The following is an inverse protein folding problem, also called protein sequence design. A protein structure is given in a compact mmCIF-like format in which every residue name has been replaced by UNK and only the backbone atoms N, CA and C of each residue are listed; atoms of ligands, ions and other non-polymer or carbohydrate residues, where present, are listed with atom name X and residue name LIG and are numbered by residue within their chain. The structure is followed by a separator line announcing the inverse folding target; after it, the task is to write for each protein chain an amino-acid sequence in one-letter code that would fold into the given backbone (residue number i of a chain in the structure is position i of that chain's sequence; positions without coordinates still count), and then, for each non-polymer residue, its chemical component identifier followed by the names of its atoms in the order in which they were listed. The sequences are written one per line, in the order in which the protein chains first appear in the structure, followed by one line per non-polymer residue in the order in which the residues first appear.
data_IF_171433878698
#
_entry.id   IF_171433878698
#
_cell.length_a   1.000
_cell.length_b   1.000
_cell.length_c   1.000
_cell.angle_alpha   90.00
_cell.angle_beta   90.00
_cell.angle_gamma   90.00
#
_symmetry.space_group_name_H-M   'P 1'
#
loop_
_entity.id
_entity.type
_entity.pdbx_description
1 polymer ?
#
# COMPACT_ATOMS: atom_id res chain seq x y z
N UNK A 1 21.86 -7.43 7.12
CA UNK A 1 21.27 -7.06 6.43
C UNK A 1 21.19 -7.13 5.27
N UNK A 2 20.37 -7.63 4.05
CA UNK A 2 20.99 -7.18 3.02
C UNK A 2 20.91 -5.79 2.15
N UNK A 3 22.01 -5.53 1.43
CA UNK A 3 21.74 -4.04 1.07
C UNK A 3 20.96 -4.27 0.21
N UNK A 4 20.35 -5.14 -0.59
CA UNK A 4 19.56 -5.18 -2.04
C UNK A 4 18.10 -5.08 -1.59
N UNK A 5 17.81 -5.43 -0.29
CA UNK A 5 16.42 -5.18 -0.02
C UNK A 5 15.60 -4.01 0.10
N UNK A 6 16.95 -2.88 0.49
CA UNK A 6 16.39 -1.52 1.22
C UNK A 6 16.27 -0.88 -0.26
N UNK A 7 17.66 -1.51 -1.42
CA UNK A 7 17.18 -0.53 -2.58
C UNK A 7 15.95 -1.27 -3.30
N UNK A 8 15.37 -2.52 -3.43
CA UNK A 8 13.98 -2.56 -3.63
C UNK A 8 12.56 -2.26 -3.20
N UNK A 9 12.85 -1.57 -1.31
CA UNK A 9 12.12 -1.15 -1.13
C UNK A 9 11.76 0.47 -1.57
N UNK A 10 13.07 1.20 -1.57
CA UNK A 10 12.98 2.44 -2.24
C UNK A 10 12.31 2.57 -3.59
N UNK A 11 12.67 1.49 -4.33
CA UNK A 11 11.87 1.40 -6.00
C UNK A 11 11.11 1.32 -6.26
N UNK A 12 10.18 0.13 -4.96
CA UNK A 12 9.09 0.30 -4.28
C UNK A 12 8.21 1.36 -4.47
N UNK A 13 8.31 2.10 -3.86
CA UNK A 13 7.52 3.06 -3.46
C UNK A 13 7.85 4.13 -4.30
N UNK A 14 8.77 4.51 -5.09
CA UNK A 14 8.55 5.39 -5.96
C UNK A 14 7.59 4.77 -7.51
N UNK A 15 8.13 3.18 -7.64
CA UNK A 15 7.03 2.69 -8.97
C UNK A 15 5.80 2.62 -8.33
N UNK A 16 5.62 2.93 -7.40
CA UNK A 16 3.95 2.85 -6.73
C UNK A 16 3.48 4.17 -7.16
N UNK A 17 4.07 5.11 -6.48
CA UNK A 17 3.61 6.85 -6.70
C UNK A 17 3.15 6.45 -7.75
N UNK A 18 4.46 6.58 -9.39
CA UNK A 18 4.08 6.22 -10.12
C UNK A 18 3.04 5.73 -10.83
N UNK A 19 2.88 4.37 -10.59
CA UNK A 19 1.71 3.90 -11.24
C UNK A 19 0.60 3.73 -10.34
N UNK A 20 -0.14 4.86 -9.42
CA UNK A 20 -1.17 5.23 -8.79
C UNK A 20 -1.39 6.61 -9.30
N UNK A 21 -0.46 7.56 -9.45
CA UNK A 21 -1.01 8.84 -10.16
C UNK A 21 -0.92 8.33 -11.79
N UNK A 22 -0.36 7.83 -12.38
CA UNK A 22 -0.84 7.90 -13.86
C UNK A 22 -1.63 6.76 -14.06
N UNK A 23 -1.47 4.94 -14.16
CA UNK A 23 -2.25 3.94 -14.35
C UNK A 23 -3.14 4.20 -13.27
N UNK A 24 -3.30 4.25 -12.07
CA UNK A 24 -4.84 4.38 -11.72
C UNK A 24 -5.50 5.73 -11.86
N UNK A 25 -4.72 7.05 -11.92
CA UNK A 25 -5.47 7.87 -11.90
C UNK A 25 -5.94 8.08 -13.63
N UNK A 26 -5.04 7.68 -14.41
CA UNK A 26 -5.46 7.32 -15.88
C UNK A 26 -6.39 6.56 -16.10
N UNK A 27 -6.81 5.25 -15.89
CA UNK A 27 -8.09 4.46 -16.06
C UNK A 27 -9.04 5.39 -15.50
N UNK A 28 -8.80 5.43 -13.75
CA UNK A 28 -10.06 6.32 -13.34
C UNK A 28 -10.72 6.66 -13.94
N UNK A 29 -10.20 8.44 -14.88
CA UNK A 29 -10.56 8.83 -15.61
C UNK A 29 -11.29 8.31 -16.50
N UNK A 30 -10.92 7.53 -17.74
CA UNK A 30 -11.28 7.29 -18.84
C UNK A 30 -12.35 6.38 -18.47
N UNK A 31 -12.53 5.55 -17.21
CA UNK A 31 -13.54 4.89 -16.97
C UNK A 31 -14.56 5.49 -16.52
N UNK A 32 -14.99 7.08 -16.07
CA UNK A 32 -16.12 8.06 -15.73
C UNK A 32 -15.77 8.80 -16.79
N UNK A 33 -15.17 8.72 -17.83
CA UNK A 33 -15.65 9.98 -19.15
C UNK A 33 -16.42 10.28 -19.79
N UNK A 34 -17.49 8.93 -19.64
CA UNK A 34 -18.60 9.31 -20.39
C UNK A 34 -19.94 10.15 -19.73
N UNK A 35 -19.64 10.48 -18.28
CA UNK A 35 -20.04 11.14 -17.56
C UNK A 35 -19.82 11.98 -17.02
N UNK A 36 -18.65 12.87 -18.00
CA UNK A 36 -18.21 14.11 -17.81
C UNK A 36 -18.46 15.25 -16.38
N UNK A 37 -17.46 14.16 -15.82
CA UNK A 37 -17.55 14.60 -14.33
C UNK A 37 -16.94 15.80 -14.11
N UNK A 38 -17.00 16.83 -13.42
CA UNK A 38 -16.07 17.99 -13.02
C UNK A 38 -15.48 17.55 -11.37
N UNK A 39 -14.52 18.10 -11.31
CA UNK A 39 -13.52 17.75 -10.00
C UNK A 39 -13.54 19.40 -9.33
N UNK A 40 -13.23 19.40 -7.98
CA UNK A 40 -13.04 20.91 -7.13
C UNK A 40 -11.10 20.64 -7.75
N UNK A 41 -11.24 22.19 -8.01
CA UNK A 41 -9.67 22.79 -8.62
C UNK A 41 -8.67 23.20 -7.61
N UNK A 42 -9.12 23.29 -6.29
CA UNK A 42 -8.71 23.30 -5.65
C UNK A 42 -7.64 22.52 -4.76
N UNK A 43 -8.41 21.45 -4.47
CA UNK A 43 -8.19 19.90 -3.97
C UNK A 43 -7.62 19.01 -4.94
N UNK A 44 -7.58 19.00 -6.39
CA UNK A 44 -6.93 18.79 -7.14
C UNK A 44 -5.12 19.13 -7.23
N UNK A 45 -5.32 20.50 -7.30
CA UNK A 45 -4.00 21.26 -7.80
C UNK A 45 -2.95 21.12 -6.30
N UNK A 46 -3.65 21.40 -5.08
CA UNK A 46 -2.97 21.01 -3.99
C UNK A 46 -2.45 19.53 -3.44
N UNK A 47 -3.06 18.42 -4.10
CA UNK A 47 -2.52 17.47 -3.89
C UNK A 47 -1.54 17.36 -4.71
N UNK A 48 -1.54 17.64 -5.95
CA UNK A 48 -0.58 17.25 -7.05
C UNK A 48 0.71 18.06 -6.55
N UNK A 49 0.21 19.51 -6.44
CA UNK A 49 1.64 20.36 -6.29
C UNK A 49 2.37 19.66 -4.91
N UNK A 50 1.47 19.43 -3.91
CA UNK A 50 2.47 19.03 -2.97
C UNK A 50 3.02 17.50 -3.46
N UNK A 51 2.25 16.34 -3.66
CA UNK A 51 3.19 15.60 -4.46
C UNK A 51 4.54 15.69 -5.24
N UNK A 52 4.47 16.70 -6.06
CA UNK A 52 5.35 17.07 -6.35
C UNK A 52 6.59 17.66 -5.69
N UNK A 53 6.11 18.18 -4.92
CA UNK A 53 7.11 18.96 -3.52
C UNK A 53 7.74 17.53 -2.64
N UNK A 54 6.69 16.56 -2.82
CA UNK A 54 7.29 15.42 -2.13
C UNK A 54 8.41 14.52 -3.11
N UNK A 55 7.86 14.59 -3.99
CA UNK A 55 8.92 13.86 -4.73
C UNK A 55 10.28 14.37 -5.22
N UNK A 56 10.79 15.90 -5.36
CA UNK A 56 11.44 16.85 -5.35
C UNK A 56 12.17 16.56 -3.91
N UNK A 57 11.65 16.95 -2.72
CA UNK A 57 12.89 16.70 -1.28
C UNK A 57 13.19 15.10 -1.52
N UNK A 58 12.20 14.24 -2.47
CA UNK A 58 13.05 12.78 -2.20
C UNK A 58 13.86 12.83 -3.08
N UNK A 59 13.75 13.65 -4.04
CA UNK A 59 15.20 13.87 -5.11
C UNK A 59 16.35 14.16 -4.82
N UNK A 60 16.59 15.46 -3.96
CA UNK A 60 17.38 16.11 -3.50
C UNK A 60 17.71 15.00 -2.13
N UNK A 61 17.28 14.43 -1.62
CA UNK A 61 17.62 13.20 -0.80
C UNK A 61 18.63 12.41 -1.39
N UNK A 62 18.56 11.76 -2.27
CA UNK A 62 19.07 10.67 -3.35
C UNK A 62 20.17 11.87 -4.05
N UNK A 63 20.23 13.20 -4.08
CA UNK A 63 21.12 13.45 -4.75
C UNK A 63 22.48 13.92 -3.71
N UNK A 64 21.87 14.12 -2.49
CA UNK A 64 23.37 14.39 -1.32
C UNK A 64 23.31 12.80 -1.06
N UNK A 65 22.60 11.86 -1.32
CA UNK A 65 23.43 10.30 -1.27
C UNK A 65 23.71 9.89 0.40
N UNK A 66 23.55 11.15 1.40
CA UNK A 66 23.34 10.94 2.55
C UNK A 66 22.20 11.60 3.34
N UNK A 67 21.45 10.74 4.33
CA UNK A 67 20.51 11.78 4.94
C UNK A 67 21.24 11.10 6.61
N UNK A 68 20.97 12.43 7.38
CA UNK A 68 21.02 12.51 8.90
C UNK A 68 19.61 12.07 9.34
N UNK A 69 19.56 11.58 11.10
CA UNK A 69 18.07 11.88 11.73
C UNK A 69 17.41 12.94 11.70
N UNK A 70 18.01 14.34 11.83
CA UNK A 70 17.23 15.25 11.45
C UNK A 70 16.31 15.58 10.34
N UNK A 71 16.94 15.05 9.05
CA UNK A 71 17.14 14.78 7.48
C UNK A 71 15.90 14.03 7.49
N UNK A 72 15.44 13.09 8.30
CA UNK A 72 14.28 12.00 8.20
C UNK A 72 13.45 12.17 8.73
N UNK A 73 13.75 13.06 10.47
CA UNK A 73 12.51 13.42 10.79
C UNK A 73 11.99 13.99 9.79
N UNK A 74 12.33 15.49 9.49
CA UNK A 74 12.29 16.46 8.90
C UNK A 74 11.34 16.15 7.61
N UNK A 75 11.69 14.79 6.41
CA UNK A 75 10.61 14.32 5.54
C UNK A 75 9.67 13.99 6.01
N UNK A 76 9.51 13.16 7.14
CA UNK A 76 8.22 12.01 8.06
C UNK A 76 7.12 13.56 8.24
N UNK A 77 8.38 14.38 8.95
CA UNK A 77 6.51 15.74 9.62
C UNK A 77 6.29 16.22 8.30
N UNK A 78 6.80 16.36 7.42
CA UNK A 78 6.36 17.15 5.58
C UNK A 78 4.56 16.42 5.73
N UNK A 79 4.50 15.70 5.93
CA UNK A 79 3.62 15.00 6.17
C UNK A 79 1.95 15.80 7.25
N UNK A 80 2.83 16.15 8.27
CA UNK A 80 2.30 16.81 9.06
C UNK A 80 1.00 18.05 8.01
N UNK A 81 2.31 18.82 7.60
CA UNK A 81 2.11 19.98 7.28
C UNK A 81 1.22 19.83 5.63
N UNK A 82 1.82 19.13 4.76
CA UNK A 82 0.37 18.26 4.09
C UNK A 82 -0.62 18.40 4.78
N UNK A 83 -0.89 17.55 5.69
CA UNK A 83 -2.28 17.15 6.62
C UNK A 83 -3.17 18.91 7.11
N UNK A 84 -2.01 19.94 7.43
CA UNK A 84 -2.31 21.44 7.42
C UNK A 84 -2.46 22.07 6.45
N UNK A 85 -1.88 21.60 5.26
CA UNK A 85 -2.43 22.50 4.40
C UNK A 85 -3.61 22.32 3.44
N UNK A 86 -3.94 21.07 3.60
CA UNK A 86 -5.34 20.16 3.02
C UNK A 86 -6.64 20.80 3.59
N UNK A 87 -6.13 20.64 5.32
CA UNK A 87 -7.69 20.90 6.09
C UNK A 87 -7.53 22.75 5.56
N UNK A 88 -6.88 23.56 5.58
CA UNK A 88 -6.50 25.44 5.75
C UNK A 88 -7.10 25.73 4.13
N UNK A 89 -6.52 24.50 3.23
CA UNK A 89 -7.09 24.74 1.92
C UNK A 89 -9.05 24.77 1.81
N UNK A 90 -9.36 23.65 2.92
CA UNK A 90 -10.97 23.02 2.55
C UNK A 90 -11.85 23.99 3.48
N UNK A 91 -10.88 24.72 4.49
CA UNK A 91 -11.81 25.73 5.64
C UNK A 91 -12.13 27.10 4.64
N UNK A 92 -10.61 27.32 3.81
CA UNK A 92 -10.52 28.49 2.90
C UNK A 92 -12.18 28.42 2.18
N UNK A 93 -12.03 27.37 1.18
CA UNK A 93 -12.60 27.20 -0.02
C UNK A 93 -14.16 27.28 0.90
N UNK A 94 -14.86 26.67 1.92
CA UNK A 94 -15.75 26.89 2.99
C UNK A 94 -16.14 28.27 3.35
N UNK A 95 -15.34 28.89 3.41
CA UNK A 95 -15.03 30.55 3.84
C UNK A 95 -15.64 31.28 2.67
N UNK A 96 -15.33 31.34 1.80
CA UNK A 96 -15.57 31.36 0.35
C UNK A 96 -17.08 30.97 0.02
N UNK A 97 -17.37 30.17 0.42
CA UNK A 97 -18.68 29.32 -0.50
C UNK A 97 -19.69 29.83 0.89
N UNK A 98 -19.71 30.73 1.78
CA UNK A 98 -20.67 31.31 3.01
C UNK A 98 -19.99 32.76 2.71
N UNK A 99 -19.24 33.50 1.92
CA UNK A 99 -19.23 35.11 2.14
C UNK A 99 -20.08 35.06 0.37
N UNK A 100 -20.11 34.68 -0.27
CA UNK A 100 -20.74 34.59 -1.50
C UNK A 100 -22.34 34.05 -1.84
N UNK A 101 -22.74 33.16 -0.68
CA UNK A 101 -23.90 32.95 -0.50
C UNK A 101 -25.08 33.61 0.34
N UNK A 102 -24.20 35.09 0.85
CA UNK A 102 -25.06 36.48 1.44
C UNK A 102 -25.99 37.49 0.45
N UNK A 103 -26.15 36.96 -0.72
CA UNK A 103 -26.66 37.64 -1.91
C UNK A 103 -27.79 37.00 -2.86
N UNK A 104 -28.01 35.91 -2.73
CA UNK A 104 -28.89 34.97 -3.77
C UNK A 104 -29.72 33.83 -2.44
N UNK A 105 -30.93 33.59 -2.30
CA UNK A 105 -31.58 32.96 -1.43
C UNK A 105 -31.74 31.58 -1.65
N UNK A 106 -31.59 31.08 -0.59
CA UNK A 106 -32.10 29.73 -0.20
C UNK A 106 -32.23 28.31 -1.47
N UNK A 107 -30.66 27.70 -1.53
CA UNK A 107 -31.35 26.02 -1.50
C UNK A 107 -29.76 25.49 -1.33
N UNK A 108 -29.25 25.35 0.33
CA UNK A 108 -28.23 24.81 0.14
C UNK A 108 -28.31 23.49 0.65
N UNK A 109 -27.58 22.52 -0.53
CA UNK A 109 -27.69 21.11 -0.31
C UNK A 109 -26.51 20.52 1.05
N UNK A 110 -27.63 20.28 2.02
CA UNK A 110 -27.62 19.68 3.72
C UNK A 110 -25.78 19.08 2.78
N UNK A 111 -25.08 19.47 3.50
CA UNK A 111 -23.79 18.21 4.32
C UNK A 111 -23.83 16.84 3.67
N UNK A 112 -22.82 16.67 2.85
CA UNK A 112 -22.92 15.43 2.66
C UNK A 112 -23.21 14.55 3.83
N UNK A 113 -24.38 13.96 3.47
CA UNK A 113 -24.62 12.62 5.29
C UNK A 113 -23.70 11.80 4.13
N UNK A 114 -22.55 11.90 4.49
CA UNK A 114 -21.54 10.31 4.43
C UNK A 114 -22.17 9.71 6.19
N UNK A 115 -23.04 8.92 5.36
CA UNK A 115 -23.72 7.89 6.40
C UNK A 115 -22.88 7.11 6.83
N UNK A 116 -22.41 7.58 8.31
CA UNK A 116 -22.27 7.39 9.11
C UNK A 116 -22.32 5.51 9.34
N UNK A 117 -21.64 4.64 9.37
CA UNK A 117 -21.70 3.14 9.03
C UNK A 117 -22.21 2.64 7.34
N UNK A 118 -20.74 3.34 6.50
CA UNK A 118 -20.52 2.08 5.25
C UNK A 118 -19.12 1.67 5.90
N UNK A 119 -19.11 0.80 6.59
CA UNK A 119 -17.76 0.38 6.68
C UNK A 119 -17.56 -0.49 5.49
N UNK A 120 -16.72 -0.15 4.35
CA UNK A 120 -16.94 -0.83 2.96
C UNK A 120 -15.32 -1.24 3.62
N UNK A 121 -15.36 -2.43 4.19
CA UNK A 121 -14.39 -3.02 4.40
C UNK A 121 -14.46 -4.16 2.66
N UNK A 122 -13.50 -3.11 2.18
CA UNK A 122 -12.74 -4.00 0.99
C UNK A 122 -11.90 -5.28 1.61
N UNK A 123 -12.53 -6.00 2.55
CA UNK A 123 -12.20 -7.54 1.91
C UNK A 123 -11.93 -7.17 0.54
N UNK A 124 -11.01 -7.72 -0.04
CA UNK A 124 -10.36 -8.15 -1.29
C UNK A 124 -11.54 -9.67 -1.60
N UNK A 125 -12.67 -9.38 -1.55
CA UNK A 125 -12.96 -10.08 -2.34
C UNK A 125 -13.03 -9.96 -3.58
N UNK A 126 -11.59 -10.44 -4.20
CA UNK A 126 -11.45 -10.62 -5.74
C UNK A 126 -12.58 -11.17 -6.19
N UNK A 127 -13.43 -10.52 -6.92
CA UNK A 127 -14.94 -10.69 -8.06
C UNK A 127 -14.69 -12.25 -8.24
N UNK A 128 -14.68 -12.92 -7.14
CA UNK A 128 -14.78 -14.42 -7.33
C UNK A 128 -16.15 -14.73 -7.27
N UNK A 129 -17.03 -14.27 -7.70
CA UNK A 129 -18.69 -15.09 -8.06
C UNK A 129 -19.08 -14.91 -6.64
N UNK A 130 -19.77 -14.04 -6.19
CA UNK A 130 -21.06 -14.29 -5.61
C UNK A 130 -22.05 -13.42 -6.45
N UNK A 131 -22.32 -14.91 -7.11
CA UNK A 131 -23.59 -15.17 -8.58
C UNK A 131 -24.82 -14.84 -7.43
N UNK A 132 -25.64 -13.97 -7.41
CA UNK A 132 -26.85 -14.06 -6.92
C UNK A 132 -27.62 -14.33 -8.13
N UNK A 133 -27.29 -16.53 -7.60
CA UNK A 133 -28.29 -16.83 -8.43
C UNK A 133 -28.16 -16.89 -10.17
N UNK A 134 -27.74 -17.70 -10.25
CA UNK A 134 -28.23 -18.93 -11.32
C UNK A 134 -27.11 -19.72 -11.63
N UNK A 135 -27.47 -21.43 -11.05
CA UNK A 135 -27.31 -22.24 -10.73
C UNK A 135 -26.88 -22.91 -12.73
N UNK A 136 -25.85 -22.71 -12.74
CA UNK A 136 -25.43 -23.62 -14.07
C UNK A 136 -24.13 -23.06 -14.04
N UNK A 137 -23.08 -23.25 -13.32
CA UNK A 137 -21.43 -22.97 -14.38
C UNK A 137 -20.61 -24.26 -14.61
N UNK A 138 -20.20 -25.62 -14.56
CA UNK A 138 -19.34 -26.68 -14.85
C UNK A 138 -18.43 -27.08 -14.07
N UNK A 139 -18.10 -28.62 -13.73
CA UNK A 139 -17.49 -29.24 -12.90
C UNK A 139 -15.99 -28.77 -12.48
N UNK A 140 -15.65 -28.55 -14.16
CA UNK A 140 -14.25 -27.89 -14.18
C UNK A 140 -13.84 -26.46 -12.91
N UNK A 141 -14.52 -25.86 -12.77
CA UNK A 141 -14.82 -24.51 -11.85
C UNK A 141 -14.51 -25.47 -10.08
N UNK A 142 -15.18 -26.35 -10.11
CA UNK A 142 -14.38 -26.97 -8.61
C UNK A 142 -13.26 -27.90 -8.84
N UNK A 143 -12.95 -28.50 -9.49
CA UNK A 143 -11.70 -28.84 -9.39
C UNK A 143 -10.63 -27.93 -9.39
N UNK A 144 -11.07 -26.37 -10.06
CA UNK A 144 -9.68 -25.42 -10.12
C UNK A 144 -9.99 -24.84 -8.60
N UNK A 145 -11.07 -25.16 -7.78
CA UNK A 145 -11.31 -24.29 -6.49
C UNK A 145 -10.76 -25.67 -5.57
N UNK A 146 -10.55 -26.92 -5.75
CA UNK A 146 -10.00 -27.72 -4.86
C UNK A 146 -8.72 -27.81 -5.14
N UNK A 147 -8.23 -27.50 -6.54
CA UNK A 147 -6.93 -27.08 -6.46
C UNK A 147 -6.57 -26.04 -5.84
N UNK A 148 -6.57 -24.87 -6.00
CA UNK A 148 -6.69 -23.85 -5.23
C UNK A 148 -6.71 -23.91 -3.95
N UNK A 149 -7.24 -24.58 -3.25
CA UNK A 149 -7.23 -25.20 -1.69
C UNK A 149 -6.33 -25.80 -1.48
N UNK A 150 -6.08 -27.09 -2.20
CA UNK A 150 -4.93 -28.21 -1.61
C UNK A 150 -3.68 -26.89 -1.76
N UNK A 151 -3.52 -26.39 -2.83
CA UNK A 151 -1.85 -25.17 -2.77
C UNK A 151 -1.70 -24.40 -1.60
N UNK A 152 -2.97 -23.57 -1.42
CA UNK A 152 -3.28 -22.80 -0.33
C UNK A 152 -3.33 -23.10 1.05
N UNK A 153 -3.46 -24.55 1.05
CA UNK A 153 -3.14 -25.21 2.54
C UNK A 153 -1.77 -24.84 3.24
N UNK A 154 -0.75 -25.44 2.72
CA UNK A 154 1.11 -25.14 3.02
C UNK A 154 1.02 -23.77 3.57
N UNK A 155 0.26 -22.78 3.17
CA UNK A 155 0.68 -21.70 3.75
C UNK A 155 -0.52 -21.10 5.13
N UNK A 156 -2.00 -21.69 4.71
CA UNK A 156 -3.11 -21.23 5.49
C UNK A 156 -3.52 -21.71 6.56
N UNK A 157 -2.31 -23.19 6.86
CA UNK A 157 -2.80 -24.26 7.87
C UNK A 157 -1.61 -23.49 8.62
N UNK A 158 -0.22 -23.06 8.46
CA UNK A 158 0.08 -22.64 9.79
C UNK A 158 -0.36 -21.31 9.90
N UNK A 159 -0.53 -20.30 9.50
CA UNK A 159 -1.33 -19.19 9.50
C UNK A 159 -2.33 -19.43 10.60
N UNK A 160 -3.11 -20.33 9.83
CA UNK A 160 -4.85 -20.44 11.38
C UNK A 160 -4.25 -20.95 12.90
N UNK A 161 -3.12 -21.92 12.48
CA UNK A 161 -2.37 -22.32 13.92
C UNK A 161 -1.52 -21.27 14.83
N UNK A 162 -1.64 -19.96 14.13
CA UNK A 162 -0.64 -19.19 14.94
C UNK A 162 -1.05 -18.01 15.18
N UNK A 163 -2.47 -18.12 14.50
CA UNK A 163 -2.87 -16.91 14.75
C UNK A 163 -4.35 -16.83 15.68
N UNK A 164 -4.43 -16.32 17.03
CA UNK A 164 -5.49 -16.12 17.88
C UNK A 164 -6.51 -15.61 17.06
N UNK A 165 -7.63 -16.27 16.43
CA UNK A 165 -8.77 -15.95 16.26
C UNK A 165 -10.01 -15.69 16.77
N UNK A 166 -10.10 -14.82 17.39
CA UNK A 166 -11.61 -14.28 18.65
C UNK A 166 -13.16 -13.66 17.73
N UNK A 167 -13.02 -14.03 16.98
CA UNK A 167 -14.24 -13.68 16.00
C UNK A 167 -15.63 -14.98 16.42
N UNK A 168 -16.89 -14.19 16.77
CA UNK A 168 -17.96 -15.37 17.06
C UNK A 168 -17.76 -16.47 16.11
N UNK A 169 -17.91 -16.14 14.64
CA UNK A 169 -18.59 -17.03 13.50
C UNK A 169 -17.63 -18.19 13.46
N UNK A 170 -16.03 -17.80 13.96
CA UNK A 170 -15.02 -18.64 13.32
C UNK A 170 -14.37 -19.25 14.52
N UNK A 171 -14.72 -18.99 15.91
CA UNK A 171 -13.90 -19.77 17.17
C UNK A 171 -13.98 -21.15 17.43
N UNK A 172 -12.94 -21.55 17.22
CA UNK A 172 -13.30 -23.56 17.83
C UNK A 172 -11.87 -22.84 18.82
N UNK A 173 -12.58 -23.99 20.40
CA UNK A 173 -11.43 -24.09 21.35
C UNK A 173 -9.91 -24.60 20.95
N UNK A 174 -10.10 -25.51 20.00
CA UNK A 174 -9.04 -26.01 19.61
C UNK A 174 -8.01 -25.39 19.04
N UNK A 175 -8.51 -24.31 18.28
CA UNK A 175 -7.58 -23.75 17.53
C UNK A 175 -6.71 -22.76 18.27
N UNK A 176 -8.09 -21.90 19.30
CA UNK A 176 -7.09 -21.09 19.91
C UNK A 176 -6.45 -21.65 21.25
N UNK A 177 -6.70 -22.71 21.68
CA UNK A 177 -5.39 -23.25 22.43
C UNK A 177 -4.03 -23.74 21.20
N UNK A 178 -4.47 -23.99 20.64
CA UNK A 178 -2.48 -24.31 19.57
C UNK A 178 -2.17 -22.90 19.20
N UNK A 179 -3.20 -21.87 18.97
CA UNK A 179 -2.67 -20.63 18.36
C UNK A 179 -1.90 -20.14 18.96
N UNK A 180 -2.45 -19.88 20.43
CA UNK A 180 -1.42 -19.28 21.44
C UNK A 180 -0.12 -20.24 22.39
N UNK A 181 -0.41 -21.78 21.83
CA UNK A 181 0.87 -22.86 22.45
C UNK A 181 2.23 -22.48 21.11
N UNK A 182 1.61 -21.77 19.72
CA UNK A 182 2.55 -22.56 18.53
C UNK A 182 3.05 -20.69 18.71
N UNK A 183 2.33 -19.68 18.66
CA UNK A 183 2.75 -18.47 18.33
C UNK A 183 4.12 -17.91 19.05
N UNK A 184 4.43 -18.39 20.38
CA UNK A 184 6.01 -18.00 20.64
C UNK A 184 7.21 -18.69 20.07
N UNK A 185 6.78 -19.93 19.92
CA UNK A 185 7.91 -20.50 19.17
C UNK A 185 7.82 -20.05 17.58
N UNK A 186 6.72 -19.76 17.01
CA UNK A 186 7.01 -19.24 15.45
C UNK A 186 7.71 -18.08 15.76
N UNK A 187 7.66 -16.69 16.55
CA UNK A 187 8.70 -15.91 16.78
C UNK A 187 10.10 -16.15 17.11
N UNK A 188 10.26 -17.29 17.57
CA UNK A 188 12.11 -17.03 17.86
C UNK A 188 12.46 -18.02 16.79
N UNK A 189 11.21 -18.66 15.85
CA UNK A 189 11.72 -19.29 14.40
C UNK A 189 12.18 -18.41 13.44
N UNK A 190 11.28 -17.56 13.52
CA UNK A 190 11.64 -16.15 12.75
C UNK A 190 12.31 -15.45 12.67
N UNK A 191 13.13 -14.99 14.52
CA UNK A 191 14.32 -14.34 15.23
C UNK A 191 15.96 -15.01 14.23
N UNK A 192 15.66 -16.44 14.41
CA UNK A 192 16.89 -16.92 14.13
C UNK A 192 17.00 -16.89 12.32
N UNK A 193 15.99 -17.13 11.64
CA UNK A 193 15.93 -17.18 10.62
C UNK A 193 16.36 -15.84 9.60
N UNK A 194 15.71 -14.49 9.98
CA UNK A 194 16.29 -13.43 9.81
C UNK A 194 17.24 -12.71 10.94
N UNK A 195 17.79 -12.89 12.07
CA UNK A 195 18.90 -12.59 13.06
C UNK A 195 19.41 -13.07 13.36
N UNK A 196 20.48 -12.79 14.50
CA UNK A 196 21.18 -13.68 14.91
C UNK A 196 20.55 -15.13 15.21
N UNK A 197 21.22 -16.14 15.09
CA UNK A 197 21.09 -17.25 16.08
C UNK A 197 20.71 -17.32 17.17
N UNK A 198 19.65 -17.61 17.83
CA UNK A 198 19.47 -18.01 19.16
C UNK A 198 19.91 -18.87 19.70
N UNK A 199 20.54 -19.43 21.25
CA UNK A 199 20.58 -20.79 21.84
C UNK A 199 19.43 -21.40 22.22
N UNK A 200 19.19 -22.45 21.45
CA UNK A 200 18.57 -23.91 21.89
C UNK A 200 17.68 -23.63 22.85
N UNK A 201 18.60 -22.82 24.52
CA UNK A 201 17.60 -22.65 25.24
C UNK A 201 16.49 -21.79 24.78
N UNK A 202 16.73 -20.68 23.96
CA UNK A 202 15.18 -19.40 23.47
C UNK A 202 14.33 -20.54 22.87
N UNK A 203 14.31 -21.41 22.56
CA UNK A 203 12.86 -22.27 21.64
C UNK A 203 12.45 -23.20 22.56
N UNK A 204 13.45 -23.61 23.98
CA UNK A 204 12.90 -24.24 25.26
C UNK A 204 11.64 -23.18 26.44
N UNK A 205 12.46 -22.37 26.08
CA UNK A 205 11.67 -21.04 26.71
C UNK A 205 10.02 -20.74 26.62
N UNK A 206 10.47 -20.41 24.82
CA UNK A 206 9.39 -20.50 24.09
C UNK A 206 8.36 -21.42 24.06
N UNK A 207 8.78 -22.51 24.10
CA UNK A 207 7.98 -23.63 24.01
C UNK A 207 7.21 -23.73 25.77
N UNK A 208 7.66 -24.17 26.85
CA UNK A 208 7.21 -23.60 27.92
C UNK A 208 6.32 -22.52 28.06
N UNK A 209 7.06 -21.37 27.58
CA UNK A 209 5.50 -20.34 27.77
C UNK A 209 4.56 -20.51 27.00
N UNK A 210 4.31 -20.90 25.57
CA UNK A 210 3.48 -21.07 24.72
C UNK A 210 2.51 -22.38 25.42
N UNK A 211 3.40 -23.47 25.98
CA UNK A 211 2.78 -24.45 26.44
C UNK A 211 1.87 -24.02 27.71
N UNK A 212 2.64 -23.17 28.62
CA UNK A 212 2.10 -22.88 30.09
C UNK A 212 0.70 -21.92 29.82
N UNK A 213 0.31 -20.98 28.81
CA UNK A 213 -0.26 -19.95 27.79
C UNK A 213 -1.72 -20.82 27.85
N UNK A 214 -1.33 -22.18 27.04
CA UNK A 214 -1.98 -22.75 26.13
C UNK A 214 -3.17 -23.38 27.46
N UNK A 215 -2.50 -24.34 28.55
CA UNK A 215 -3.19 -25.12 29.21
C UNK A 215 -3.74 -24.06 29.82
N UNK A 216 -3.76 -22.92 30.18
CA UNK A 216 -4.52 -21.77 31.33
C UNK A 216 -5.78 -21.55 30.27
N UNK A 217 -5.75 -21.26 28.97
CA UNK A 217 -6.65 -21.22 28.37
C UNK A 217 -7.42 -22.40 28.27
N UNK A 218 -6.77 -23.85 28.15
CA UNK A 218 -7.89 -24.69 28.27
C UNK A 218 -8.61 -24.65 29.41
N UNK A 219 -8.22 -24.39 30.35
CA UNK A 219 -8.97 -24.40 31.74
C UNK A 219 -9.96 -22.91 31.64
N UNK A 220 -9.53 -21.95 31.50
CA UNK A 220 -10.31 -20.50 31.35
C UNK A 220 -11.56 -20.52 30.43
N UNK A 221 -11.38 -21.49 29.46
CA UNK A 221 -11.96 -20.83 27.87
C UNK A 221 -13.50 -21.88 28.07
N UNK A 222 -14.68 -21.54 28.00
CA UNK A 222 -16.00 -22.30 27.55
C UNK A 222 -16.03 -22.25 26.17
N UNK A 223 -15.93 -23.32 25.60
CA UNK A 223 -15.97 -24.32 24.48
C UNK A 223 -16.99 -23.55 23.57
N UNK A 224 -17.75 -22.85 23.68
CA UNK A 224 -18.83 -22.31 22.54
C UNK A 224 -18.66 -20.76 22.38
N UNK A 225 -17.71 -20.08 23.59
CA UNK A 225 -17.69 -18.99 23.20
C UNK A 225 -16.21 -18.14 23.45
N UNK A 226 -15.94 -17.18 22.54
CA UNK A 226 -14.99 -16.50 22.59
C UNK A 226 -14.13 -16.15 24.14
N UNK A 227 -12.97 -15.74 24.35
CA UNK A 227 -12.43 -15.47 25.93
C UNK A 227 -13.51 -13.99 25.96
N UNK A 228 -14.30 -13.49 27.08
CA UNK A 228 -14.87 -12.20 27.31
C UNK A 228 -13.88 -11.76 28.01
N UNK A 229 -12.95 -12.82 29.15
CA UNK A 229 -12.11 -12.23 30.23
C UNK A 229 -10.72 -11.96 29.35
N UNK A 230 -10.25 -10.83 29.57
CA UNK A 230 -8.93 -9.81 28.75
C UNK A 230 -8.76 -9.82 27.11
N UNK A 231 -9.96 -9.38 26.46
CA UNK A 231 -9.98 -9.70 25.04
C UNK A 231 -9.32 -8.56 24.17
N UNK A 232 -8.72 -7.62 25.32
CA UNK A 232 -7.50 -7.16 24.86
C UNK A 232 -6.44 -7.44 24.16
N UNK A 233 -5.84 -8.98 25.12
CA UNK A 233 -4.91 -9.27 25.18
C UNK A 233 -5.14 -10.40 23.72
N UNK A 234 -5.99 -10.62 23.53
CA UNK A 234 -6.13 -11.71 22.61
C UNK A 234 -6.26 -11.01 21.45
N UNK A 235 -6.63 -10.26 20.96
CA UNK A 235 -7.12 -9.02 19.69
C UNK A 235 -5.47 -8.13 19.98
N UNK A 236 -4.64 -8.44 21.33
CA UNK A 236 -3.32 -7.73 20.38
C UNK A 236 -2.45 -8.97 20.18
N UNK A 237 -2.91 -9.93 20.36
CA UNK A 237 -1.74 -11.38 19.91
C UNK A 237 -2.05 -11.46 18.52
N UNK A 238 -3.58 -11.90 18.40
CA UNK A 238 -3.93 -11.96 16.92
C UNK A 238 -3.68 -10.53 16.15
N UNK A 239 -3.61 -9.42 16.33
CA UNK A 239 -2.62 -8.15 15.65
C UNK A 239 -1.00 -8.25 15.65
N UNK A 240 -0.28 -8.54 16.76
CA UNK A 240 0.63 -8.96 16.24
C UNK A 240 1.16 -10.63 15.80
N UNK A 241 0.57 -11.46 15.82
CA UNK A 241 1.11 -12.70 15.25
C UNK A 241 0.29 -12.00 13.33
N UNK A 242 -0.69 -11.71 13.53
CA UNK A 242 -0.68 -11.14 11.54
C UNK A 242 0.16 -10.16 11.24
N UNK A 243 0.72 -9.16 11.69
CA UNK A 243 1.77 -7.99 11.44
C UNK A 243 2.93 -9.30 10.74
N UNK A 244 3.35 -10.50 12.13
CA UNK A 244 4.26 -11.50 11.65
C UNK A 244 4.11 -12.22 10.37
N UNK A 245 3.13 -12.17 10.31
CA UNK A 245 2.97 -13.50 8.81
C UNK A 245 2.78 -12.21 7.32
N UNK A 246 2.39 -10.72 8.28
CA UNK A 246 2.72 -10.35 6.94
C UNK A 246 3.99 -9.77 6.25
N UNK A 247 4.89 -10.11 7.23
CA UNK A 247 6.13 -9.82 7.18
C UNK A 247 7.05 -11.35 6.97
N UNK A 248 6.53 -12.19 7.44
CA UNK A 248 6.97 -13.88 6.31
C UNK A 248 6.67 -13.51 4.82
N UNK A 249 5.72 -13.00 4.87
CA UNK A 249 4.62 -13.33 3.16
C UNK A 249 5.27 -12.17 2.27
N UNK A 250 5.57 -10.87 2.70
CA UNK A 250 6.68 -10.29 2.15
C UNK A 250 7.60 -10.49 1.83
N UNK A 251 8.19 -10.92 2.81
CA UNK A 251 10.17 -11.94 2.63
C UNK A 251 9.91 -12.51 1.33
N UNK A 252 9.10 -13.61 1.78
CA UNK A 252 9.13 -14.76 0.66
C UNK A 252 8.54 -14.08 -0.69
N UNK A 253 8.12 -13.30 -0.93
CA UNK A 253 7.47 -12.76 -1.84
C UNK A 253 9.12 -11.99 -2.55
N UNK A 254 9.27 -10.97 -1.97
CA UNK A 254 10.61 -10.38 -2.12
C UNK A 254 11.80 -11.73 -2.29
N UNK A 255 11.96 -12.50 -2.04
CA UNK A 255 12.78 -13.37 -2.42
C UNK A 255 12.36 -14.01 -3.96
N UNK A 256 11.36 -14.44 -4.00
CA UNK A 256 10.76 -14.98 -5.09
C UNK A 256 11.34 -14.28 -6.34
N UNK A 257 10.71 -13.03 -6.52
CA UNK A 257 11.30 -11.84 -6.87
C UNK A 257 12.04 -11.91 -7.48
N UNK A 258 13.31 -11.57 -6.13
CA UNK A 258 14.82 -11.37 -6.74
C UNK A 258 14.96 -12.84 -7.15
N UNK A 259 14.74 -14.08 -7.00
CA UNK A 259 15.20 -15.37 -8.06
C UNK A 259 14.47 -14.75 -9.56
N UNK A 260 13.42 -14.89 -9.41
CA UNK A 260 13.05 -14.75 -10.86
C UNK A 260 13.51 -13.75 -11.64
N UNK A 261 13.80 -12.58 -10.80
CA UNK A 261 15.10 -11.70 -12.07
C UNK A 261 16.32 -11.77 -11.99
N UNK A 262 16.96 -13.02 -11.44
CA UNK A 262 18.08 -13.62 -11.60
C UNK A 262 17.92 -14.59 -12.74
N UNK A 263 16.82 -15.56 -12.61
CA UNK A 263 16.20 -16.16 -13.67
C UNK A 263 16.42 -15.63 -15.20
N UNK A 264 15.90 -14.51 -15.55
CA UNK A 264 15.41 -13.78 -16.78
C UNK A 264 16.57 -12.52 -17.01
N UNK A 265 17.25 -12.65 -16.29
CA UNK A 265 18.17 -11.83 -15.78
C UNK A 265 18.00 -9.75 -16.12
N UNK A 266 17.13 -9.86 -15.14
CA UNK A 266 16.52 -8.34 -14.85
C UNK A 266 16.56 -8.19 -13.31
N UNK A 267 17.52 -6.90 -13.22
CA UNK A 267 17.50 -6.22 -12.30
C UNK A 267 16.53 -6.10 -11.20
N UNK A 268 16.97 -6.63 -9.66
CA UNK A 268 15.93 -6.74 -8.67
C UNK A 268 15.43 -5.03 -8.35
N UNK A 269 16.07 -4.39 -8.96
CA UNK A 269 15.80 -2.73 -8.98
C UNK A 269 14.05 -2.40 -9.63
N UNK A 270 14.69 -3.07 -10.98
CA UNK A 270 13.54 -2.90 -12.70
C UNK A 270 11.97 -3.55 -12.05
N UNK A 271 12.43 -5.12 -11.45
CA UNK A 271 11.20 -5.73 -10.49
C UNK A 271 10.75 -4.50 -9.16
N UNK A 272 11.08 -4.17 -8.78
CA UNK A 272 11.14 -3.41 -7.16
C UNK A 272 10.19 -2.30 -7.96
N UNK A 273 10.69 -1.62 -9.07
CA UNK A 273 9.69 -0.63 -9.72
C UNK A 273 8.54 -1.09 -10.35
N UNK A 274 8.61 -2.09 -10.80
CA UNK A 274 7.56 -2.63 -11.58
C UNK A 274 6.54 -3.52 -10.76
N UNK A 275 6.91 -5.07 -10.94
CA UNK A 275 5.90 -6.17 -10.11
C UNK A 275 5.51 -6.04 -9.09
N UNK A 276 6.66 -5.78 -8.04
CA UNK A 276 6.27 -4.98 -6.84
C UNK A 276 5.72 -3.68 -6.65
N UNK A 277 5.67 -3.02 -7.09
CA UNK A 277 4.82 -1.83 -7.18
C UNK A 277 3.95 -1.25 -7.64
N UNK A 278 3.24 -2.59 -8.77
CA UNK A 278 2.10 -3.03 -9.05
C UNK A 278 1.17 -3.87 -8.45
N UNK A 279 1.96 -5.17 -7.81
CA UNK A 279 1.65 -5.58 -6.69
C UNK A 279 0.79 -4.69 -5.17
N UNK A 280 1.86 -4.02 -4.76
CA UNK A 280 1.63 -3.03 -3.87
C UNK A 280 0.00 -2.22 -4.18
N UNK A 281 0.19 -1.59 -5.33
CA UNK A 281 -0.98 -0.61 -5.56
C UNK A 281 -1.97 -0.85 -6.88
N UNK A 282 -2.05 -2.36 -6.68
CA UNK A 282 -3.51 -2.84 -7.55
C UNK A 282 -4.94 -2.76 -6.45
N UNK A 283 -4.62 -2.76 -5.21
CA UNK A 283 -5.50 -2.65 -4.54
C UNK A 283 -5.90 -0.89 -4.91
N UNK A 284 -5.22 0.11 -4.94
CA UNK A 284 -5.74 1.27 -5.19
C UNK A 284 -6.27 1.54 -6.46
N UNK A 285 -6.11 0.71 -7.42
CA UNK A 285 -7.04 0.55 -9.36
C UNK A 285 -8.18 -0.02 -8.54
N UNK A 286 -8.08 -0.57 -7.94
CA UNK A 286 -9.84 -1.38 -7.87
C UNK A 286 -10.49 -0.80 -7.37
N UNK A 287 -9.75 -0.03 -6.04
CA UNK A 287 -10.58 0.90 -5.03
C UNK A 287 -11.35 2.15 -5.50
N UNK A 288 -10.16 3.13 -6.06
CA UNK A 288 -10.70 4.27 -6.91
C UNK A 288 -10.83 3.67 -8.03
N UNK A 289 -11.07 2.94 -9.01
CA UNK A 289 -11.68 2.78 -9.94
C UNK A 289 -13.69 2.53 -9.57
N UNK A 290 -13.80 2.04 -8.60
CA UNK A 290 -14.91 1.29 -8.16
C UNK A 290 -16.00 2.28 -7.40
N UNK A 291 -14.91 3.07 -6.54
CA UNK A 291 -15.66 4.91 -6.35
C UNK A 291 -15.79 5.93 -7.14
N UNK A 292 -14.93 5.88 -8.34
CA UNK A 292 -15.00 6.58 -9.04
C UNK A 292 -16.29 5.84 -10.06
N UNK A 293 -16.66 5.13 -10.08
CA UNK A 293 -18.37 4.66 -10.75
C UNK A 293 -19.19 4.48 -10.00
N UNK A 294 -18.80 4.39 -8.98
CA UNK A 294 -20.58 4.11 -8.09
C UNK A 294 -20.60 5.25 -6.81
N UNK A 295 -19.42 6.43 -6.61
CA UNK A 295 -19.69 7.33 -5.80
C UNK A 295 -19.96 8.57 -6.17
N UNK A 296 -20.39 8.40 -8.07
CA UNK A 296 -20.78 10.08 -8.12
C UNK A 296 -19.73 10.54 -8.19
N UNK A 297 -20.30 12.43 -8.65
CA UNK A 297 -19.18 13.30 -8.53
C UNK A 297 -18.63 13.45 -7.52
N UNK A 298 -18.52 13.12 -5.99
CA UNK A 298 -18.18 13.36 -5.38
C UNK A 298 -17.27 12.12 -5.09
N UNK A 299 -17.53 10.68 -5.66
CA UNK A 299 -16.73 9.88 -5.68
C UNK A 299 -15.42 9.72 -6.58
N UNK A 300 -16.12 10.44 -7.97
CA UNK A 300 -14.85 10.58 -9.01
C UNK A 300 -13.79 11.91 -7.97
N UNK A 301 -14.02 12.77 -7.29
CA UNK A 301 -13.08 13.42 -6.88
C UNK A 301 -12.91 12.75 -5.26
N UNK A 302 -12.91 11.91 -4.82
CA UNK A 302 -12.40 11.19 -3.85
C UNK A 302 -11.26 9.86 -4.08
N UNK A 303 -11.98 9.60 -5.17
CA UNK A 303 -10.96 8.33 -5.82
C UNK A 303 -9.88 9.16 -6.73
N UNK A 304 -10.44 9.95 -7.24
CA UNK A 304 -8.83 11.05 -8.24
C UNK A 304 -8.12 11.85 -6.98
N UNK A 305 -8.19 12.53 -6.00
CA UNK A 305 -7.16 12.83 -4.75
C UNK A 305 -6.83 11.98 -4.21
N UNK A 306 -7.11 10.45 -3.99
CA UNK A 306 -6.56 8.90 -3.46
C UNK A 306 -5.78 8.84 -4.66
N UNK A 307 -5.64 9.02 -5.61
CA UNK A 307 -4.37 9.03 -6.36
C UNK A 307 -3.35 9.30 -6.20
N UNK A 308 -3.21 10.68 -5.86
CA UNK A 308 -2.31 11.27 -5.10
C UNK A 308 -2.08 11.31 -3.71
N UNK A 309 -3.12 11.34 -2.56
CA UNK A 309 -2.94 11.28 -1.48
C UNK A 309 -2.08 10.08 -1.16
N UNK A 310 -2.83 8.95 -1.78
CA UNK A 310 -1.98 7.96 -1.06
C UNK A 310 -0.59 7.66 -1.55
N UNK A 311 0.10 7.95 -2.63
CA UNK A 311 1.39 8.22 -2.85
C UNK A 311 1.93 8.91 -1.68
N UNK A 312 1.60 9.98 -1.48
CA UNK A 312 1.88 11.24 -0.33
C UNK A 312 2.25 10.11 0.95
N UNK A 313 1.47 9.56 1.26
CA UNK A 313 1.11 9.38 2.30
C UNK A 313 2.77 7.68 2.60
N UNK A 314 2.46 6.95 1.64
CA UNK A 314 3.31 5.89 1.32
C UNK A 314 4.80 6.51 1.32
N UNK A 315 5.15 7.94 0.69
CA UNK A 315 6.39 8.16 0.54
C UNK A 315 6.55 8.87 1.74
N UNK A 316 5.92 10.03 2.27
CA UNK A 316 6.27 10.59 3.80
C UNK A 316 6.59 9.60 5.00
N UNK A 317 5.24 9.04 5.03
CA UNK A 317 5.24 8.32 6.06
C UNK A 317 5.92 6.97 5.98
N UNK A 318 5.55 6.41 4.94
CA UNK A 318 6.16 4.77 4.99
C UNK A 318 7.85 5.22 4.62
N UNK A 319 8.26 5.93 3.42
CA UNK A 319 9.74 5.80 3.00
C UNK A 319 10.32 6.16 4.54
N UNK A 320 9.92 7.55 4.69
CA UNK A 320 10.00 8.46 5.69
C UNK A 320 10.39 7.52 6.86
N UNK A 321 9.23 6.98 7.93
CA UNK A 321 9.62 6.02 9.09
C UNK A 321 10.46 5.60 8.91
N UNK A 322 10.88 4.64 7.75
CA UNK A 322 11.95 3.71 7.31
C UNK A 322 13.25 4.21 7.32
N UNK A 323 12.90 5.57 6.66
CA UNK A 323 14.16 6.39 6.85
C UNK A 323 14.88 6.52 8.89
N UNK A 324 13.62 7.14 9.22
CA UNK A 324 14.13 7.36 10.65
C UNK A 324 14.57 6.27 11.56
N UNK A 325 14.20 4.69 11.43
CA UNK A 325 14.60 3.62 11.65
C UNK A 325 16.03 3.77 11.11
N UNK A 326 16.48 3.70 10.12
CA UNK A 326 17.66 3.45 9.81
C UNK A 326 18.58 4.12 10.02
N UNK A 327 18.45 5.72 10.05
CA UNK A 327 19.72 6.61 10.19
C UNK A 327 19.22 6.52 12.02
N UNK A 328 18.20 6.23 12.63
CA UNK A 328 18.81 6.15 14.20
C UNK A 328 19.46 4.51 14.60
N UNK A 329 19.54 4.00 13.83
CA UNK A 329 20.23 3.02 14.19
C UNK A 329 21.95 3.23 14.12
N UNK A 330 22.26 4.08 13.29
CA UNK A 330 23.76 4.49 12.91
C UNK A 330 23.66 6.20 13.36
N UNK A 331 22.82 6.55 13.96
CA UNK A 331 22.93 7.85 14.97
C UNK A 331 24.24 7.79 15.90
N UNK A 332 25.39 8.82 15.59
CA UNK A 332 25.31 10.15 14.89
C UNK A 332 25.81 10.26 13.77
N UNK A 333 26.26 8.96 12.77
CA UNK A 333 26.42 9.02 11.87
C UNK A 333 25.58 8.71 10.16
N UNK A 334 25.93 9.73 9.13
CA UNK A 334 24.83 9.57 7.89
C UNK A 334 24.49 8.03 7.40
N UNK A 335 23.16 7.96 7.25
CA UNK A 335 22.95 6.81 6.52
C UNK A 335 23.33 7.28 5.17
N UNK A 336 23.92 6.05 4.56
CA UNK A 336 23.80 6.09 2.61
C UNK A 336 22.94 6.13 2.41
N UNK A 337 22.05 6.64 1.29
CA UNK A 337 21.34 6.19 0.41
C UNK A 337 21.67 5.40 -0.70
N UNK A 338 20.93 4.51 -0.85
CA UNK A 338 21.79 3.43 -2.21
C UNK A 338 20.86 4.05 -3.37
N UNK A 339 21.98 4.55 -4.52
CA UNK A 339 22.50 4.88 -5.49
C UNK A 339 22.11 4.15 -6.96
N UNK A 340 20.69 3.86 -7.79
CA UNK A 340 20.84 3.40 -8.51
C UNK A 340 20.56 4.59 -9.70
N UNK A 341 21.28 4.27 -10.73
CA UNK A 341 21.01 5.31 -11.77
C UNK A 341 19.37 4.89 -12.53
N UNK A 342 18.70 4.16 -12.21
CA UNK A 342 17.08 4.02 -12.87
C UNK A 342 16.22 4.75 -12.20
N UNK A 343 16.74 5.08 -10.64
CA UNK A 343 15.84 5.80 -10.19
C UNK A 343 15.53 7.39 -10.05
N UNK A 344 16.55 8.20 -11.00
CA UNK A 344 16.26 9.25 -11.19
C UNK A 344 15.51 9.24 -12.84
N UNK A 345 15.58 8.34 -13.75
CA UNK A 345 14.77 8.06 -14.82
C UNK A 345 13.13 8.20 -14.76
N UNK A 346 13.18 7.39 -13.09
CA UNK A 346 11.81 6.78 -12.77
C UNK A 346 11.58 8.14 -12.08
N UNK A 347 12.14 8.72 -12.09
CA UNK A 347 11.47 10.12 -10.99
C UNK A 347 11.14 11.10 -11.87
N UNK A 348 12.28 11.31 -13.16
CA UNK A 348 12.16 11.97 -14.02
C UNK A 348 10.53 11.61 -14.96
N UNK A 349 10.08 10.41 -15.23
CA UNK A 349 8.94 9.92 -15.48
C UNK A 349 7.43 10.03 -14.77
N UNK A 350 7.75 10.15 -13.48
CA UNK A 350 6.89 10.53 -12.73
C UNK A 350 6.39 12.07 -12.53
N UNK A 351 7.62 12.80 -12.33
CA UNK A 351 7.35 14.24 -12.81
C UNK A 351 6.95 14.71 -13.78
N UNK A 352 6.93 14.29 -15.13
CA UNK A 352 6.48 14.58 -16.36
C UNK A 352 4.95 14.38 -16.57
N UNK A 353 4.83 12.78 -15.64
CA UNK A 353 3.32 12.57 -15.50
C UNK A 353 2.56 13.66 -14.15
N UNK A 354 2.90 14.00 -13.01
CA UNK A 354 2.74 14.52 -12.48
C UNK A 354 2.73 16.20 -13.02
N UNK A 355 3.33 16.88 -13.92
CA UNK A 355 3.35 18.09 -14.91
C UNK A 355 1.90 17.60 -15.86
N UNK A 356 2.37 16.61 -16.62
CA UNK A 356 1.08 16.40 -17.41
C UNK A 356 -0.54 16.65 -16.80
N UNK A 357 -0.65 15.89 -15.65
CA UNK A 357 -1.52 16.11 -14.73
C UNK A 357 -2.03 17.41 -14.02
N UNK A 358 -1.36 18.35 -13.84
CA UNK A 358 -1.25 20.04 -13.65
C UNK A 358 -1.61 20.42 -14.54
N UNK A 359 -0.94 20.57 -15.70
CA UNK A 359 -1.59 21.17 -16.87
C UNK A 359 -2.46 20.82 -17.48
N UNK A 360 -3.14 19.38 -18.25
CA UNK A 360 -4.01 18.82 -19.15
C UNK A 360 -5.71 19.30 -18.34
N UNK A 361 -5.12 19.08 -17.09
CA UNK A 361 -6.64 18.98 -16.18
C UNK A 361 -7.48 20.29 -16.21
N UNK A 362 -6.69 21.37 -15.43
CA UNK A 362 -6.89 22.40 -15.34
C UNK A 362 -7.63 23.12 -16.94
N UNK A 363 -6.99 22.83 -18.06
CA UNK A 363 -6.89 23.19 -19.35
C UNK A 363 -7.81 22.82 -19.64
N UNK A 364 -8.69 21.69 -19.51
CA UNK A 364 -9.92 21.22 -19.66
C UNK A 364 -10.72 21.49 -19.16
N UNK A 365 -11.82 22.34 -17.64
CA UNK A 365 -12.16 22.90 -17.04
C UNK A 365 -12.31 21.86 -16.12
N UNK A 366 -11.57 20.84 -15.24
CA UNK A 366 -11.37 20.31 -14.47
C UNK A 366 -12.54 19.14 -14.86
N UNK A 367 -12.83 18.76 -16.63
CA UNK A 367 -13.20 17.48 -16.67
C UNK A 367 -12.32 16.44 -16.98
N UNK A 368 -12.79 15.25 -15.94
CA UNK A 368 -11.64 13.71 -16.24
C UNK A 368 -12.34 13.37 -17.64
N UNK A 369 -11.61 13.47 -18.93
CA UNK A 369 -11.97 13.26 -20.36
C UNK A 369 -10.56 11.85 -20.21
N UNK A 370 -10.97 11.53 -21.59
CA UNK A 370 -10.15 10.31 -21.73
C UNK A 370 -8.84 10.45 -22.25
N UNK A 371 -8.50 12.10 -22.76
CA UNK A 371 -7.40 12.54 -23.37
C UNK A 371 -6.18 12.42 -21.97
N UNK A 372 -7.11 12.82 -21.04
CA UNK A 372 -6.20 13.26 -19.41
C UNK A 372 -5.32 12.13 -19.33
N UNK A 373 -6.52 10.83 -19.11
CA UNK A 373 -6.30 9.52 -18.74
C UNK A 373 -5.61 8.58 -19.90
N UNK A 374 -5.67 8.96 -21.09
CA UNK A 374 -5.01 8.30 -22.21
C UNK A 374 -3.32 8.97 -22.35
N UNK A 375 -3.22 10.27 -22.40
CA UNK A 375 -1.67 10.82 -22.02
C UNK A 375 -1.10 10.47 -20.68
N UNK A 376 -1.69 9.88 -19.46
CA UNK A 376 -1.16 9.62 -18.17
C UNK A 376 -0.36 8.19 -18.49
N UNK A 377 -1.54 6.89 -19.28
CA UNK A 377 -1.00 6.06 -19.54
C UNK A 377 -0.27 5.77 -20.38
N UNK A 378 0.23 6.78 -21.64
CA UNK A 378 0.86 7.08 -22.22
C UNK A 378 2.62 7.12 -22.25
N UNK A 379 2.32 8.24 -21.20
CA UNK A 379 3.87 8.15 -20.26
C UNK A 379 4.27 7.03 -19.76
N UNK A 380 3.45 6.33 -18.69
CA UNK A 380 3.54 5.30 -18.46
C UNK A 380 4.11 4.05 -18.95
N UNK A 381 3.38 3.71 -20.13
CA UNK A 381 4.09 2.90 -21.22
C UNK A 381 5.29 2.95 -22.07
N UNK A 382 5.63 4.75 -21.90
CA UNK A 382 7.00 4.82 -22.41
C UNK A 382 8.03 4.38 -21.54
N UNK A 383 7.75 4.77 -20.40
CA UNK A 383 8.58 4.00 -18.93
C UNK A 383 9.00 2.63 -19.39
N UNK A 384 7.78 1.97 -19.37
CA UNK A 384 7.74 0.60 -19.17
C UNK A 384 8.44 0.04 -20.73
N UNK A 385 8.38 0.31 -21.20
CA UNK A 385 8.49 -0.05 -22.82
C UNK A 385 10.40 0.59 -22.61
N UNK A 386 10.53 1.59 -22.08
CA UNK A 386 12.20 1.86 -22.06
C UNK A 386 12.69 0.91 -20.89
N UNK A 387 12.47 0.58 -19.98
CA UNK A 387 12.86 0.04 -18.66
C UNK A 387 12.87 -1.88 -19.04
N UNK A 388 11.80 -2.18 -20.50
CA UNK A 388 11.81 -3.64 -20.67
C UNK A 388 13.22 -3.68 -21.58
N UNK A 389 12.99 -2.71 -22.76
CA UNK A 389 14.38 -2.94 -23.49
C UNK A 389 15.47 -2.53 -23.11
N UNK A 390 15.54 -1.77 -22.02
CA UNK A 390 17.11 -1.80 -21.38
C UNK A 390 17.39 -3.17 -20.48
N UNK A 391 16.31 -3.83 -19.72
CA UNK A 391 16.12 -4.80 -18.99
C UNK A 391 17.00 -6.19 -20.49
N UNK A 392 16.31 -6.12 -21.50
CA UNK A 392 16.80 -7.00 -22.60
C UNK A 392 17.98 -6.72 -23.30
N UNK A 393 18.38 -5.59 -23.03
CA UNK A 393 20.10 -5.22 -23.39
C UNK A 393 19.07 -4.54 -24.57
N UNK A 394 18.44 -3.72 -25.23
CA UNK A 394 18.22 -3.65 -26.22
C UNK A 394 18.97 -2.05 -26.47
N UNK A 395 18.76 -0.76 -25.24
CA UNK A 395 19.57 -0.43 -25.17
C UNK A 395 20.12 0.09 -24.48
N UNK A 396 21.80 0.73 -24.82
CA UNK A 396 23.02 0.96 -23.97
C UNK A 396 22.75 2.12 -23.81
N UNK A 397 22.15 2.87 -22.93
CA UNK A 397 23.00 4.60 -23.07
C UNK A 397 23.58 4.24 -21.72
N UNK A 398 24.91 4.67 -22.00
CA UNK A 398 25.89 4.65 -20.74
C UNK A 398 25.64 6.07 -20.60
N UNK A 399 25.21 6.31 -19.16
CA UNK A 399 25.13 7.83 -18.79
C UNK A 399 26.61 7.26 -17.54
N UNK A 400 27.59 7.97 -18.31
CA UNK A 400 28.57 8.04 -17.55
C UNK A 400 28.54 8.95 -15.98
N UNK A 401 28.89 8.83 -14.74
CA UNK A 401 29.08 9.09 -13.80
C UNK A 401 29.05 9.86 -13.55
#
# INVERSE_FOLDING_TARGET
MNDGTNDIGLNSIIGGAFFVSSVVAGITSISISQHGRKIKKSSFIGNVMFLILCVVCLLVVIIIGKIHLWGSLGFFFLYLVYVCFIFASEMHVRQEEIETDDDDSFDLPMVCHMKKGQELSCELKVPLLVDKGHEVQSAKFCVLRKVGYVLELPLDLPRKLTIPNVSQEKWSKSFGIVSITLAPLLLVLIWDFFGPKSSIWAYGISGVLGLCCGVLVFFTSDGLHPPKKFNFLWLGLGFLMSITWTYILAEELISLLVSMGLIFGISPSILGLTVLAWGNSLGDLVANVTLAKTGGPIGAQVALCGCYAGPIFNTLVGLGSSLIFTTWKEFPSSYIVPIDSTIYETIGFLLLGLLWALVILPKRDMRLDKFFGVGLLAIYSCFLFLKIARALGFIEFQVSP
#
